data_IF_393215686942
#
_entry.id   IF_393215686942
#
_cell.length_a   1.000
_cell.length_b   1.000
_cell.length_c   1.000
_cell.angle_alpha   90.00
_cell.angle_beta   90.00
_cell.angle_gamma   90.00
#
_symmetry.space_group_name_H-M   'P 1'
#
loop_
_entity.id
_entity.type
_entity.pdbx_description
1 polymer ?
#
# COMPACT_ATOMS: atom_id res chain seq x y z
N UNK A 1 2.99 -41.83 36.30
CA UNK A 1 4.44 -42.51 36.25
C UNK A 1 5.90 -41.75 36.50
N UNK A 2 6.25 -41.94 37.39
CA UNK A 2 7.43 -41.03 38.03
C UNK A 2 8.67 -41.64 36.96
N UNK A 3 9.41 -40.92 36.00
CA UNK A 3 10.56 -41.24 35.76
C UNK A 3 11.81 -40.39 36.41
N UNK A 4 12.61 -40.94 37.64
CA UNK A 4 13.36 -40.24 38.21
C UNK A 4 14.36 -40.61 37.08
N UNK A 5 15.17 -39.18 37.11
CA UNK A 5 16.29 -39.13 36.22
C UNK A 5 17.22 -38.77 38.40
N UNK A 6 18.49 -39.66 37.34
CA UNK A 6 19.09 -38.95 39.05
C UNK A 6 19.55 -37.71 39.46
N UNK A 7 19.82 -37.89 41.00
CA UNK A 7 19.51 -36.71 41.51
C UNK A 7 21.44 -36.25 41.49
N UNK A 8 22.32 -35.97 40.76
CA UNK A 8 23.67 -36.18 40.77
C UNK A 8 23.62 -34.72 39.98
N UNK A 9 23.38 -34.49 39.10
CA UNK A 9 23.67 -33.44 37.77
C UNK A 9 23.00 -32.03 38.02
N UNK A 10 22.45 -31.92 38.90
CA UNK A 10 21.86 -30.81 39.13
C UNK A 10 22.32 -29.18 40.26
N UNK A 11 23.02 -30.09 41.46
CA UNK A 11 23.80 -29.53 41.87
C UNK A 11 25.22 -28.55 41.82
N UNK A 12 25.81 -28.53 40.44
CA UNK A 12 27.19 -27.98 39.84
C UNK A 12 26.49 -26.52 39.74
N UNK A 13 25.23 -26.04 38.81
CA UNK A 13 25.18 -25.13 38.31
C UNK A 13 24.37 -23.87 39.04
N UNK A 14 23.81 -24.57 40.43
CA UNK A 14 23.41 -23.80 41.22
C UNK A 14 24.27 -23.27 42.24
N UNK A 15 25.18 -24.16 42.19
CA UNK A 15 26.50 -23.75 43.11
C UNK A 15 27.22 -22.54 42.70
N UNK A 16 27.60 -22.84 40.85
CA UNK A 16 28.33 -21.58 40.40
C UNK A 16 27.93 -20.58 40.55
N UNK A 17 26.51 -20.22 40.18
CA UNK A 17 25.70 -19.61 40.43
C UNK A 17 26.18 -18.22 41.44
N UNK A 18 25.44 -19.02 43.17
CA UNK A 18 26.23 -18.24 43.76
C UNK A 18 27.65 -18.13 44.07
N UNK A 19 28.39 -18.51 43.46
CA UNK A 19 30.44 -18.29 43.63
C UNK A 19 30.36 -17.30 43.08
N UNK A 20 29.87 -16.84 41.86
CA UNK A 20 30.15 -15.91 40.96
C UNK A 20 29.46 -14.37 41.76
N UNK A 21 28.26 -14.24 42.35
CA UNK A 21 28.36 -13.32 43.35
C UNK A 21 28.83 -13.30 44.44
N UNK A 22 29.83 -14.00 44.85
CA UNK A 22 30.57 -14.38 46.20
C UNK A 22 32.25 -13.98 46.34
N UNK A 23 32.66 -14.54 44.58
CA UNK A 23 33.86 -14.25 44.21
C UNK A 23 34.32 -12.87 43.60
N UNK A 24 35.56 -12.03 44.12
CA UNK A 24 36.63 -10.91 43.54
C UNK A 24 36.97 -11.02 42.09
N UNK A 25 35.54 -11.07 40.97
CA UNK A 25 36.46 -11.09 39.20
C UNK A 25 37.84 -10.87 39.13
N UNK A 26 38.46 -10.05 40.51
CA UNK A 26 40.37 -10.13 40.18
C UNK A 26 40.98 -11.03 40.59
N UNK A 27 40.27 -12.27 40.79
CA UNK A 27 41.16 -13.42 40.61
C UNK A 27 41.10 -14.21 39.81
N UNK A 28 40.60 -13.57 38.44
CA UNK A 28 40.58 -14.82 37.10
C UNK A 28 41.62 -13.42 36.63
N UNK A 29 43.18 -13.37 36.83
CA UNK A 29 44.04 -13.16 36.00
C UNK A 29 44.33 -13.77 35.05
N UNK A 30 44.77 -14.81 34.50
CA UNK A 30 45.32 -15.09 33.24
C UNK A 30 44.33 -15.38 32.02
N UNK A 31 44.26 -15.55 30.78
CA UNK A 31 43.45 -14.84 29.48
C UNK A 31 42.44 -16.42 29.81
N UNK A 32 43.17 -17.55 29.98
CA UNK A 32 41.75 -18.61 30.25
C UNK A 32 41.26 -18.39 31.18
N UNK A 33 41.66 -17.83 32.52
CA UNK A 33 39.99 -17.95 33.68
C UNK A 33 39.36 -17.14 33.27
N UNK A 34 39.71 -16.18 32.87
CA UNK A 34 38.87 -15.04 32.32
C UNK A 34 37.71 -15.55 31.47
N UNK A 35 38.32 -16.79 30.62
CA UNK A 35 37.04 -17.21 29.19
C UNK A 35 36.14 -18.38 29.93
N UNK A 36 36.88 -18.63 30.99
CA UNK A 36 36.08 -19.74 31.04
C UNK A 36 34.90 -19.30 32.38
N UNK A 37 35.71 -17.75 32.79
CA UNK A 37 34.35 -17.48 33.81
C UNK A 37 33.08 -17.02 32.92
N UNK A 38 33.74 -16.06 31.50
CA UNK A 38 32.82 -16.09 30.74
C UNK A 38 31.79 -17.22 29.99
N UNK A 39 32.54 -18.46 29.77
CA UNK A 39 31.95 -19.61 29.24
C UNK A 39 30.86 -19.92 30.64
N UNK A 40 30.83 -20.24 31.17
CA UNK A 40 30.31 -20.63 33.04
C UNK A 40 29.02 -19.67 32.83
N UNK A 41 29.47 -17.99 33.01
CA UNK A 41 28.40 -17.46 32.89
C UNK A 41 27.73 -17.15 31.87
N UNK A 42 27.92 -17.68 30.62
CA UNK A 42 26.95 -18.14 29.32
C UNK A 42 26.07 -19.31 29.94
N UNK A 43 26.82 -20.48 30.32
CA UNK A 43 26.24 -21.28 30.75
C UNK A 43 24.65 -21.39 31.57
N UNK A 44 25.24 -20.50 32.67
CA UNK A 44 24.34 -20.12 33.99
C UNK A 44 22.88 -19.37 33.42
N UNK A 45 22.90 -18.87 31.91
CA UNK A 45 21.82 -18.26 31.39
C UNK A 45 21.29 -16.64 31.87
N UNK A 46 21.92 -16.46 32.79
CA UNK A 46 21.81 -15.00 33.71
C UNK A 46 22.63 -13.73 33.06
N UNK A 47 21.55 -12.85 32.26
CA UNK A 47 22.13 -11.86 31.19
C UNK A 47 22.69 -10.79 32.01
N UNK A 48 22.48 -10.65 33.23
CA UNK A 48 22.75 -9.69 34.02
C UNK A 48 24.45 -10.52 34.73
N UNK A 49 24.25 -11.12 34.88
CA UNK A 49 25.85 -11.76 35.03
C UNK A 49 27.47 -12.02 33.72
N UNK A 50 26.28 -12.36 33.19
CA UNK A 50 27.01 -12.03 31.39
C UNK A 50 27.97 -10.83 31.34
N UNK A 51 27.10 -9.94 31.33
CA UNK A 51 27.10 -8.34 31.40
C UNK A 51 28.42 -7.75 32.08
N UNK A 52 28.01 -8.47 33.40
CA UNK A 52 29.03 -7.80 34.30
C UNK A 52 30.24 -8.32 33.76
N UNK A 53 30.44 -9.65 33.40
CA UNK A 53 31.99 -10.68 33.14
C UNK A 53 32.36 -9.98 31.93
N UNK A 54 31.49 -9.52 31.36
CA UNK A 54 31.93 -8.29 29.97
C UNK A 54 32.52 -7.46 29.99
N UNK A 55 31.45 -6.44 31.13
CA UNK A 55 32.62 -5.21 31.98
C UNK A 55 33.86 -4.95 32.26
N UNK A 56 33.72 -6.79 32.96
CA UNK A 56 35.50 -6.89 33.72
C UNK A 56 35.91 -7.27 32.62
N UNK A 57 35.64 -8.04 31.64
CA UNK A 57 37.23 -8.24 30.11
C UNK A 57 36.80 -7.11 29.78
N UNK A 58 36.29 -5.76 29.25
CA UNK A 58 36.80 -4.57 28.75
C UNK A 58 37.51 -4.23 29.35
N UNK A 59 37.10 -3.78 30.56
CA UNK A 59 38.28 -3.34 31.61
C UNK A 59 39.79 -3.69 31.50
N UNK A 60 39.84 -5.16 31.82
CA UNK A 60 41.12 -5.83 32.16
C UNK A 60 42.36 -6.58 30.41
N UNK A 61 41.03 -6.27 29.16
CA UNK A 61 42.01 -7.18 27.95
C UNK A 61 41.69 -5.96 27.29
N UNK A 62 42.91 -6.44 26.06
CA UNK A 62 42.88 -5.01 24.78
C UNK A 62 41.89 -5.69 24.21
N UNK A 63 40.92 -4.45 23.89
CA UNK A 63 40.21 -4.68 22.41
C UNK A 63 40.46 -5.90 21.57
N UNK A 64 41.78 -6.27 21.27
CA UNK A 64 41.82 -7.13 19.69
C UNK A 64 41.63 -8.65 20.40
N UNK A 65 42.02 -8.77 21.09
CA UNK A 65 42.02 -10.16 22.32
C UNK A 65 40.31 -10.14 22.49
N UNK A 66 40.05 -8.90 23.13
CA UNK A 66 38.38 -9.28 24.12
C UNK A 66 37.75 -9.69 22.66
N UNK A 67 37.73 -9.35 21.23
CA UNK A 67 36.99 -8.97 20.04
C UNK A 67 37.20 -10.43 19.40
N UNK A 68 38.53 -10.68 19.48
CA UNK A 68 39.11 -12.34 18.70
C UNK A 68 38.11 -13.48 19.82
N UNK A 69 37.88 -13.18 20.84
CA UNK A 69 37.71 -14.32 21.93
C UNK A 69 36.20 -14.38 21.90
N UNK A 70 35.42 -13.38 21.37
CA UNK A 70 33.69 -13.17 20.96
C UNK A 70 33.55 -13.95 19.69
N UNK A 71 34.06 -13.68 18.98
CA UNK A 71 34.12 -14.20 17.75
C UNK A 71 32.82 -15.97 17.85
N UNK A 72 33.93 -16.51 18.73
CA UNK A 72 33.59 -17.80 18.80
C UNK A 72 32.47 -17.89 20.08
N UNK A 73 31.88 -16.95 20.19
CA UNK A 73 30.86 -16.96 21.82
C UNK A 73 29.75 -15.92 21.50
N UNK A 74 28.50 -16.61 20.70
CA UNK A 74 28.07 -15.67 19.78
C UNK A 74 26.98 -15.28 20.78
N UNK A 75 26.71 -15.90 22.03
CA UNK A 75 26.01 -15.11 23.19
C UNK A 75 26.49 -14.27 23.94
N UNK A 76 27.87 -14.36 24.24
CA UNK A 76 28.23 -13.57 25.31
C UNK A 76 28.31 -12.44 23.96
N UNK A 77 28.53 -11.80 22.38
CA UNK A 77 28.99 -11.32 21.33
C UNK A 77 27.60 -10.14 21.80
N UNK A 78 26.79 -11.41 21.81
CA UNK A 78 25.29 -10.48 21.42
C UNK A 78 24.36 -9.45 22.81
N UNK A 79 25.35 -10.16 23.89
CA UNK A 79 25.29 -8.98 24.99
C UNK A 79 25.85 -8.18 25.49
N UNK A 80 27.11 -7.96 24.61
CA UNK A 80 28.21 -7.44 24.80
C UNK A 80 28.33 -6.15 23.43
N UNK A 81 27.18 -6.31 22.72
CA UNK A 81 26.94 -5.57 21.60
C UNK A 81 25.29 -4.49 22.14
N UNK A 82 24.69 -5.43 22.74
CA UNK A 82 23.45 -4.81 23.52
C UNK A 82 24.04 -4.07 24.45
N UNK A 83 25.38 -4.32 25.48
CA UNK A 83 25.67 -3.22 26.44
C UNK A 83 25.99 -2.56 25.66
N UNK A 84 26.35 -2.17 24.51
CA UNK A 84 27.77 -1.34 24.23
C UNK A 84 26.74 0.18 23.24
N UNK A 85 25.66 -0.73 23.03
CA UNK A 85 24.30 0.13 22.37
C UNK A 85 24.06 0.79 23.57
N UNK A 86 23.86 0.15 24.51
CA UNK A 86 22.57 0.80 25.78
C UNK A 86 23.65 2.22 26.12
N UNK A 87 24.91 1.71 26.64
CA UNK A 87 25.42 2.58 27.24
C UNK A 87 26.07 3.64 26.00
N UNK A 88 25.64 3.71 24.81
CA UNK A 88 26.21 4.27 23.63
C UNK A 88 27.34 4.67 23.49
N UNK A 89 28.39 3.36 23.59
CA UNK A 89 29.68 3.55 23.50
C UNK A 89 29.54 3.07 21.92
N UNK A 90 29.36 4.19 21.32
CA UNK A 90 29.45 4.08 19.67
C UNK A 90 30.81 4.06 18.78
N UNK A 91 31.68 4.26 19.46
CA UNK A 91 33.19 4.03 18.54
C UNK A 91 33.56 2.92 18.76
N UNK A 92 33.63 2.27 20.40
CA UNK A 92 34.18 0.43 20.31
C UNK A 92 32.76 -0.38 19.28
N UNK A 93 31.61 0.02 19.36
CA UNK A 93 30.40 -0.78 18.87
C UNK A 93 31.50 -0.82 17.47
N UNK A 94 31.04 0.11 16.81
CA UNK A 94 31.75 0.02 15.40
C UNK A 94 33.45 -0.30 15.31
N UNK A 95 34.08 -0.47 16.31
CA UNK A 95 35.54 -1.52 15.89
C UNK A 95 35.12 -2.79 15.93
N UNK A 96 34.48 -3.03 17.17
CA UNK A 96 33.57 -4.36 17.12
C UNK A 96 33.22 -5.10 16.07
N UNK A 97 32.51 -4.19 15.66
CA UNK A 97 31.75 -4.88 14.33
C UNK A 97 32.61 -4.95 12.96
N UNK A 98 33.67 -3.62 12.69
CA UNK A 98 34.09 -4.27 12.04
C UNK A 98 35.51 -5.18 11.93
N UNK A 99 35.65 -5.58 12.96
CA UNK A 99 36.88 -6.09 13.40
C UNK A 99 36.21 -7.76 13.05
N UNK A 100 34.72 -8.04 13.21
CA UNK A 100 34.22 -9.43 13.14
C UNK A 100 33.35 -9.22 11.55
N UNK A 101 34.15 -8.03 10.34
CA UNK A 101 33.82 -8.11 8.95
C UNK A 101 32.04 -7.80 8.63
N UNK A 102 31.77 -7.64 10.43
CA UNK A 102 29.69 -7.21 10.21
C UNK A 102 29.39 -5.82 9.09
N UNK A 103 29.73 -5.62 8.24
CA UNK A 103 30.00 -4.49 7.39
C UNK A 103 28.42 -3.83 7.50
N UNK A 104 27.34 -4.46 7.26
CA UNK A 104 26.56 -4.19 7.13
C UNK A 104 25.62 -3.45 8.35
N UNK A 105 25.89 -4.32 9.27
CA UNK A 105 25.22 -3.73 10.58
C UNK A 105 26.00 -2.27 11.19
N UNK A 106 27.34 -2.26 10.91
CA UNK A 106 28.14 -1.08 10.78
C UNK A 106 27.67 0.02 9.89
N UNK A 107 27.00 -0.19 8.81
CA UNK A 107 26.60 0.35 7.73
C UNK A 107 25.18 0.89 7.97
N UNK A 108 24.45 -0.13 8.89
CA UNK A 108 22.75 0.16 9.40
C UNK A 108 23.09 1.29 10.67
N UNK A 109 24.17 1.15 11.18
CA UNK A 109 24.07 1.53 12.86
C UNK A 109 24.29 3.12 12.22
N UNK A 110 25.61 2.87 11.66
CA UNK A 110 25.48 4.78 11.15
C UNK A 110 24.86 5.46 10.22
N UNK A 111 23.64 4.79 9.29
CA UNK A 111 22.45 5.05 9.18
C UNK A 111 21.61 5.75 10.08
N UNK A 112 21.33 4.63 10.90
CA UNK A 112 19.99 5.29 11.88
C UNK A 112 20.76 6.68 12.41
N UNK A 113 22.01 7.22 12.68
CA UNK A 113 21.92 8.57 13.25
C UNK A 113 20.89 9.63 12.27
N UNK A 114 20.70 9.35 10.97
CA UNK A 114 19.94 10.79 10.18
C UNK A 114 18.39 10.72 11.17
N UNK A 115 18.36 10.08 12.43
CA UNK A 115 17.03 9.91 12.98
C UNK A 115 16.68 11.29 14.16
N UNK A 116 18.29 11.60 14.56
CA UNK A 116 19.08 12.41 15.13
C UNK A 116 18.63 13.52 14.44
N UNK A 117 19.09 14.18 13.42
CA UNK A 117 18.83 15.38 12.91
C UNK A 117 17.63 15.35 12.36
N UNK A 118 17.66 16.79 13.21
CA UNK A 118 16.61 17.68 13.44
C UNK A 118 16.11 18.26 12.14
N UNK A 119 17.31 19.21 11.25
CA UNK A 119 17.14 19.79 10.32
C UNK A 119 16.78 18.91 8.92
N UNK A 120 16.39 18.88 7.85
CA UNK A 120 15.90 18.44 6.89
C UNK A 120 16.92 18.43 5.55
N UNK A 121 17.64 19.47 5.84
CA UNK A 121 18.88 19.66 4.67
C UNK A 121 19.70 19.36 4.96
N UNK A 122 20.66 18.97 6.78
CA UNK A 122 21.38 18.42 7.38
C UNK A 122 21.40 17.43 6.91
N UNK A 123 19.73 16.51 7.11
CA UNK A 123 19.43 15.10 7.19
C UNK A 123 19.59 14.71 5.76
N UNK A 124 19.51 15.37 4.85
CA UNK A 124 19.24 15.39 3.26
C UNK A 124 21.10 14.96 3.42
N UNK A 125 21.66 15.83 3.65
CA UNK A 125 23.15 15.84 3.17
C UNK A 125 23.84 14.76 3.64
N UNK A 126 23.51 14.17 4.99
CA UNK A 126 23.83 12.86 5.95
C UNK A 126 23.33 12.08 5.27
N UNK A 127 22.35 11.71 4.36
CA UNK A 127 21.63 10.59 4.44
C UNK A 127 22.83 10.48 2.43
N UNK A 128 22.91 11.66 1.80
CA UNK A 128 24.19 11.87 0.82
C UNK A 128 25.44 11.06 1.30
N UNK A 129 26.17 11.13 2.38
CA UNK A 129 27.29 10.28 2.70
C UNK A 129 26.87 9.26 3.53
N UNK A 130 25.54 8.71 3.34
CA UNK A 130 25.51 7.14 3.45
C UNK A 130 25.48 6.92 2.48
N UNK A 131 25.60 7.00 1.32
CA UNK A 131 25.56 6.57 -0.09
C UNK A 131 27.03 5.68 -0.48
N UNK A 132 27.69 5.78 0.49
CA UNK A 132 29.53 5.49 0.56
C UNK A 132 29.43 4.87 1.24
N UNK A 133 28.39 4.17 2.46
CA UNK A 133 28.45 2.90 2.96
C UNK A 133 28.45 1.75 2.50
N UNK A 134 28.96 0.75 3.27
CA UNK A 134 28.77 -0.84 2.67
C UNK A 134 27.86 -1.29 2.75
N UNK A 135 26.39 -0.96 2.13
CA UNK A 135 25.40 -2.06 1.75
C UNK A 135 25.82 -2.60 1.15
N UNK A 136 24.81 -3.36 1.45
CA UNK A 136 24.53 -4.53 0.31
C UNK A 136 23.42 -4.24 -0.89
N UNK A 137 23.72 -4.50 -1.93
CA UNK A 137 23.19 -3.64 -3.47
C UNK A 137 21.79 -3.09 -3.08
N UNK A 138 20.88 -4.16 -2.45
CA UNK A 138 19.42 -4.15 -2.31
C UNK A 138 19.26 -2.79 -1.19
N UNK A 139 20.14 -2.92 0.32
CA UNK A 139 19.80 -1.62 0.89
C UNK A 139 20.59 -0.55 0.27
N UNK A 140 21.65 -0.39 -0.76
CA UNK A 140 22.00 0.97 -0.87
C UNK A 140 20.92 1.15 -2.05
N UNK A 141 20.09 0.74 -2.49
CA UNK A 141 19.05 0.74 -3.21
C UNK A 141 17.72 1.68 -2.35
N UNK A 142 17.55 1.54 -1.17
CA UNK A 142 16.86 1.96 -0.35
C UNK A 142 17.03 3.07 0.41
N UNK A 143 18.54 3.70 0.26
CA UNK A 143 19.10 4.65 1.09
C UNK A 143 19.61 5.93 0.37
N UNK A 144 19.47 5.31 -1.63
CA UNK A 144 19.72 5.78 -2.12
C UNK A 144 17.92 6.63 -2.48
N UNK A 145 16.95 5.81 -2.54
CA UNK A 145 15.60 6.23 -2.53
C UNK A 145 15.11 7.14 -1.62
N UNK A 146 16.19 6.64 -0.34
CA UNK A 146 15.59 7.74 0.53
C UNK A 146 15.97 9.16 0.16
N UNK A 147 17.38 9.47 -0.02
CA UNK A 147 18.02 10.48 0.01
C UNK A 147 16.77 11.46 -1.22
N UNK A 148 16.64 10.53 -2.67
CA UNK A 148 16.33 11.23 -3.10
C UNK A 148 14.81 11.80 -3.13
N UNK A 149 13.97 10.89 -2.84
CA UNK A 149 12.91 11.11 -2.21
C UNK A 149 12.82 12.62 -0.61
N UNK A 150 13.93 12.59 0.15
CA UNK A 150 13.87 14.12 1.13
C UNK A 150 14.25 14.98 -0.10
N UNK A 151 15.67 15.05 -0.65
CA UNK A 151 15.98 15.75 -2.17
C UNK A 151 15.01 16.55 -2.20
N UNK A 152 13.78 15.80 -3.07
CA UNK A 152 12.46 15.80 -3.56
C UNK A 152 11.53 16.63 -3.17
N UNK A 153 11.55 16.16 -1.75
CA UNK A 153 10.60 16.63 -0.82
C UNK A 153 10.68 18.25 -0.24
N UNK A 154 12.23 18.27 0.31
CA UNK A 154 12.69 19.90 0.24
C UNK A 154 12.22 20.54 -0.96
N UNK A 155 12.79 20.49 -2.18
CA UNK A 155 12.25 21.26 -3.12
C UNK A 155 10.30 21.50 -3.03
N UNK A 156 9.91 20.95 -3.44
CA UNK A 156 8.60 20.80 -3.78
C UNK A 156 7.98 21.40 -2.34
N UNK A 157 8.76 21.62 -0.68
CA UNK A 157 7.53 22.38 0.13
C UNK A 157 8.40 23.36 0.38
N UNK A 158 9.29 23.79 -0.64
CA UNK A 158 10.12 25.63 -0.75
C UNK A 158 8.93 25.95 -1.55
N UNK A 159 8.96 25.23 -2.70
CA UNK A 159 8.31 26.14 -3.49
C UNK A 159 7.10 25.90 -3.19
N UNK A 160 6.26 25.05 -2.64
CA UNK A 160 4.57 25.13 -2.20
C UNK A 160 4.14 26.13 -1.15
N UNK A 161 5.20 26.05 -0.27
CA UNK A 161 5.29 26.83 1.06
C UNK A 161 4.70 28.37 0.61
N UNK A 162 5.62 28.75 -0.56
CA UNK A 162 6.24 29.84 -1.11
C UNK A 162 4.88 30.54 -2.07
N UNK A 163 4.40 29.63 -2.69
CA UNK A 163 3.16 29.32 -3.50
C UNK A 163 2.12 29.96 -2.71
N UNK A 164 2.10 29.17 -1.48
CA UNK A 164 0.29 29.30 -0.35
C UNK A 164 0.78 30.67 0.24
N UNK A 165 1.76 31.11 0.93
CA UNK A 165 2.04 32.35 1.16
C UNK A 165 1.86 33.40 0.44
N UNK A 166 2.04 33.38 -1.31
CA UNK A 166 1.89 33.99 -2.05
C UNK A 166 0.33 34.49 -2.36
N UNK A 167 -0.50 33.89 -1.95
CA UNK A 167 -1.97 33.58 -2.07
C UNK A 167 -2.65 33.54 -3.51
N UNK A 168 -1.32 33.50 -4.35
CA UNK A 168 -2.15 32.95 -5.58
C UNK A 168 -1.88 31.65 -6.56
N UNK A 169 -1.98 30.53 -5.75
CA UNK A 169 -2.50 29.29 -6.79
C UNK A 169 -3.64 28.67 -5.82
N UNK A 170 -4.27 28.53 -6.94
CA UNK A 170 -5.91 28.72 -5.98
C UNK A 170 -6.40 27.17 -5.96
N UNK A 171 -5.48 25.81 -5.89
CA UNK A 171 -5.61 24.66 -5.56
C UNK A 171 -5.10 25.02 -3.70
N UNK A 172 -4.13 25.70 -3.76
CA UNK A 172 -4.08 25.60 -2.37
C UNK A 172 -5.24 26.52 -0.92
N UNK A 173 -5.98 27.51 -2.11
CA UNK A 173 -6.86 28.26 -1.33
C UNK A 173 -8.20 26.94 -0.96
N UNK A 174 -8.43 26.42 -2.16
CA UNK A 174 -9.99 25.86 -2.02
C UNK A 174 -9.15 24.74 -1.36
N UNK A 175 -7.96 24.17 -1.00
CA UNK A 175 -7.97 22.72 -0.28
C UNK A 175 -6.41 23.89 0.25
N UNK A 176 -6.22 23.86 1.37
CA UNK A 176 -5.18 24.07 1.86
C UNK A 176 -4.48 23.13 2.33
N UNK A 177 -3.48 23.44 2.68
CA UNK A 177 -2.17 22.20 2.67
C UNK A 177 -2.51 21.98 4.31
N UNK A 178 -2.38 21.15 5.28
CA UNK A 178 -2.60 20.80 6.07
C UNK A 178 -1.20 19.98 7.11
N UNK A 179 0.16 20.06 6.47
CA UNK A 179 0.67 19.69 7.15
C UNK A 179 1.97 19.41 6.08
N UNK A 180 3.32 19.63 6.74
CA UNK A 180 4.39 19.27 5.41
C UNK A 180 4.53 18.00 4.85
N UNK A 181 5.35 17.73 3.42
CA UNK A 181 5.55 16.78 3.04
C UNK A 181 6.57 16.31 3.23
N UNK A 182 8.01 16.50 4.71
CA UNK A 182 9.15 16.42 4.43
C UNK A 182 8.61 15.36 5.17
N UNK A 183 9.54 14.03 5.14
CA UNK A 183 10.44 12.81 5.62
C UNK A 183 8.45 11.87 5.81
N UNK A 184 7.77 12.38 4.94
CA UNK A 184 6.76 11.53 4.47
C UNK A 184 7.30 10.20 3.64
N UNK A 185 6.32 9.02 3.97
CA UNK A 185 6.43 8.08 2.69
C UNK A 185 6.13 8.25 1.12
N UNK A 186 6.84 7.83 0.27
CA UNK A 186 6.83 7.87 -1.31
C UNK A 186 5.29 7.84 -1.25
N UNK A 187 4.62 6.86 -0.88
CA UNK A 187 3.13 7.02 -1.74
C UNK A 187 2.35 8.23 -0.69
N UNK A 188 2.91 8.54 0.45
CA UNK A 188 2.27 9.82 0.55
C UNK A 188 2.65 11.21 -0.21
N UNK A 189 3.55 10.75 -0.21
CA UNK A 189 4.27 12.38 -1.74
C UNK A 189 3.87 11.84 -2.93
N UNK A 190 3.22 10.65 -3.40
CA UNK A 190 2.73 11.17 -4.58
C UNK A 190 1.33 10.91 -4.67
N UNK A 191 0.91 10.96 -3.42
CA UNK A 191 -0.78 11.25 -3.36
C UNK A 191 -0.68 12.65 -2.94
N UNK A 192 0.00 13.47 -2.30
CA UNK A 192 0.06 14.71 -2.48
C UNK A 192 0.47 15.51 -3.65
N UNK A 193 1.23 14.97 -4.49
CA UNK A 193 1.53 15.27 -5.95
C UNK A 193 0.56 14.79 -6.85
N UNK A 194 -0.55 14.07 -6.73
CA UNK A 194 -1.53 14.04 -7.59
C UNK A 194 -2.84 14.99 -6.99
N UNK A 195 -2.35 15.14 -5.99
CA UNK A 195 -3.66 16.16 -5.21
C UNK A 195 -3.35 17.28 -5.67
N UNK A 196 -2.07 17.98 -5.40
CA UNK A 196 -2.19 19.43 -6.11
C UNK A 196 -1.33 19.65 -7.33
N UNK A 197 -0.61 18.69 -7.79
CA UNK A 197 0.61 18.85 -8.71
C UNK A 197 0.43 18.08 -9.83
N UNK A 198 -1.24 17.61 -10.10
CA UNK A 198 -1.25 16.39 -11.19
C UNK A 198 -1.08 17.05 -12.72
N UNK A 199 -1.18 18.08 -13.18
CA UNK A 199 -1.38 18.41 -14.50
C UNK A 199 0.11 19.11 -14.96
N UNK A 200 0.89 18.88 -13.71
CA UNK A 200 2.05 19.20 -13.95
C UNK A 200 3.58 18.78 -14.88
N UNK A 201 4.12 19.11 -15.86
CA UNK A 201 4.84 18.16 -16.56
C UNK A 201 6.05 17.57 -16.32
N UNK A 202 6.38 16.13 -16.30
CA UNK A 202 7.25 15.07 -16.28
C UNK A 202 8.91 15.83 -15.91
N UNK A 203 8.94 17.16 -16.51
CA UNK A 203 10.11 17.80 -15.74
C UNK A 203 10.23 18.55 -14.54
N UNK A 204 8.80 18.29 -13.82
CA UNK A 204 8.57 18.87 -12.49
C UNK A 204 9.36 17.85 -11.58
N UNK A 205 9.78 17.98 -10.49
CA UNK A 205 10.05 17.47 -8.98
C UNK A 205 8.91 17.02 -8.19
N UNK A 206 7.56 17.97 -8.80
CA UNK A 206 6.13 17.75 -8.29
C UNK A 206 5.36 16.86 -9.31
N UNK A 207 6.10 16.39 -10.26
CA UNK A 207 5.05 15.78 -11.32
C UNK A 207 4.63 14.55 -11.08
N UNK A 208 3.78 14.02 -10.68
CA UNK A 208 3.41 12.61 -10.31
C UNK A 208 3.93 11.65 -11.18
N UNK A 209 3.85 11.55 -12.41
CA UNK A 209 4.48 10.42 -13.36
C UNK A 209 5.85 10.90 -13.02
N UNK A 210 6.73 11.79 -12.97
CA UNK A 210 8.43 11.65 -12.80
C UNK A 210 8.44 10.99 -11.36
N UNK A 211 7.91 11.09 -10.52
CA UNK A 211 8.00 10.52 -9.50
C UNK A 211 7.68 8.90 -9.09
N UNK A 212 6.87 8.47 -10.47
CA UNK A 212 6.31 7.17 -10.82
C UNK A 212 7.84 6.40 -11.45
N UNK A 213 8.32 7.02 -12.43
CA UNK A 213 9.43 6.85 -12.89
C UNK A 213 10.42 6.85 -12.29
N UNK A 214 10.68 7.50 -11.48
CA UNK A 214 12.03 8.10 -10.48
C UNK A 214 11.96 6.73 -9.94
N UNK A 215 10.98 6.42 -9.06
CA UNK A 215 10.96 5.52 -7.82
C UNK A 215 10.68 4.44 -8.26
N UNK A 216 10.12 3.77 -9.75
CA UNK A 216 9.88 2.90 -10.48
C UNK A 216 8.61 1.77 -9.98
N UNK A 217 7.89 3.32 -9.60
CA UNK A 217 6.63 2.63 -8.99
C UNK A 217 5.44 2.23 -9.85
N UNK A 218 4.91 1.04 -9.24
CA UNK A 218 3.85 0.28 -10.86
C UNK A 218 2.71 0.81 -10.60
N UNK A 219 2.13 0.12 -12.05
CA UNK A 219 1.25 1.24 -12.47
C UNK A 219 0.01 1.32 -11.95
N UNK A 220 -0.31 -0.27 -11.36
CA UNK A 220 -1.54 -0.35 -10.34
C UNK A 220 -1.10 0.65 -9.24
N UNK A 221 -0.19 0.71 -8.65
CA UNK A 221 0.10 1.91 -7.17
C UNK A 221 -0.21 3.02 -7.54
N UNK A 222 0.53 3.61 -9.09
CA UNK A 222 0.02 4.94 -9.39
C UNK A 222 -1.14 4.74 -9.62
N UNK A 223 -1.97 3.87 -10.02
CA UNK A 223 -3.23 4.47 -10.41
C UNK A 223 -4.23 4.64 -9.40
N UNK A 224 -3.80 3.52 -8.12
CA UNK A 224 -4.50 3.41 -7.12
C UNK A 224 -4.23 4.90 -6.71
N UNK A 225 -3.53 5.57 -6.38
CA UNK A 225 -3.04 6.67 -5.84
C UNK A 225 -3.51 7.84 -6.13
N UNK A 226 -3.30 7.93 -7.57
CA UNK A 226 -4.02 9.11 -8.84
C UNK A 226 -5.73 8.89 -8.36
N UNK A 227 -6.33 7.75 -8.62
CA UNK A 227 -7.70 8.11 -8.49
C UNK A 227 -8.20 8.04 -7.16
N UNK A 228 -7.78 8.10 -5.70
CA UNK A 228 -8.07 8.38 -4.53
C UNK A 228 -7.38 9.72 -4.98
N UNK A 229 -6.90 10.64 -5.01
CA UNK A 229 -6.49 12.41 -4.98
C UNK A 229 -7.31 12.68 -6.24
N UNK A 230 -7.31 12.74 -7.11
CA UNK A 230 -8.22 13.06 -7.89
C UNK A 230 -10.04 12.66 -7.87
N UNK A 231 -10.55 11.74 -7.49
CA UNK A 231 -11.99 11.52 -6.87
C UNK A 231 -12.21 12.53 -5.52
N UNK A 232 -11.35 12.35 -4.62
CA UNK A 232 -11.22 13.39 -3.49
C UNK A 232 -11.60 14.61 -3.64
N UNK A 233 -10.69 15.35 -4.97
CA UNK A 233 -10.87 16.75 -5.30
C UNK A 233 -12.38 16.84 -6.44
N UNK A 234 -12.72 15.81 -6.91
CA UNK A 234 -14.17 15.54 -7.47
C UNK A 234 -13.73 15.72 -9.31
N UNK A 235 -12.37 15.46 -9.43
CA UNK A 235 -12.17 16.18 -10.63
C UNK A 235 -12.72 14.81 -11.75
N UNK A 236 -13.82 15.07 -11.96
CA UNK A 236 -14.16 13.24 -12.32
C UNK A 236 -13.58 13.55 -14.30
N UNK A 237 -13.41 14.12 -14.68
CA UNK A 237 -13.12 14.47 -15.82
C UNK A 237 -11.27 14.07 -16.27
N UNK A 238 -10.62 14.24 -14.93
CA UNK A 238 -9.36 13.37 -14.36
C UNK A 238 -9.21 12.01 -14.22
N UNK A 239 -10.58 11.74 -13.47
CA UNK A 239 -10.92 10.67 -13.05
C UNK A 239 -10.88 9.31 -14.12
N UNK A 240 -11.64 9.94 -15.55
CA UNK A 240 -12.20 9.59 -16.71
C UNK A 240 -11.23 9.05 -17.42
N UNK A 241 -10.00 10.41 -17.24
CA UNK A 241 -8.59 10.40 -18.27
C UNK A 241 -7.80 8.90 -17.72
N UNK A 242 -7.76 8.59 -16.46
CA UNK A 242 -7.06 7.89 -15.82
C UNK A 242 -7.40 5.94 -16.66
N UNK A 243 -8.59 6.26 -17.05
CA UNK A 243 -8.85 4.66 -17.77
C UNK A 243 -8.88 4.49 -19.63
N UNK A 244 -8.38 5.60 -19.55
CA UNK A 244 -8.81 5.92 -21.37
C UNK A 244 -7.31 5.26 -21.60
N UNK A 245 -7.18 4.42 -22.47
CA UNK A 245 -6.62 4.13 -23.13
C UNK A 245 -6.45 4.44 -24.97
N UNK A 246 -5.68 5.13 -25.21
CA UNK A 246 -5.72 5.03 -27.17
C UNK A 246 -4.91 3.73 -27.34
N UNK A 247 -5.71 2.66 -28.09
CA UNK A 247 -5.26 1.74 -28.94
C UNK A 247 -4.83 2.45 -30.32
N UNK A 248 -4.08 1.97 -31.28
CA UNK A 248 -3.56 2.47 -32.37
C UNK A 248 -4.65 2.62 -33.37
N UNK A 249 -5.60 2.00 -33.22
CA UNK A 249 -6.82 1.99 -34.43
C UNK A 249 -7.48 3.47 -33.93
N UNK A 250 -7.15 4.26 -32.63
CA UNK A 250 -8.15 5.23 -32.37
C UNK A 250 -9.37 4.60 -31.45
N UNK A 251 -9.80 3.82 -31.46
CA UNK A 251 -10.61 3.42 -30.89
C UNK A 251 -9.99 2.84 -28.99
N UNK A 252 -10.76 3.73 -28.43
CA UNK A 252 -10.85 4.55 -26.65
C UNK A 252 -11.71 2.90 -26.21
N UNK A 253 -10.78 2.14 -25.11
CA UNK A 253 -11.63 1.41 -24.18
C UNK A 253 -10.91 1.91 -23.01
N UNK A 254 -12.08 1.76 -22.03
CA UNK A 254 -11.88 2.17 -20.68
C UNK A 254 -10.64 0.87 -20.04
N UNK A 255 -9.52 0.77 -19.34
CA UNK A 255 -9.31 -0.20 -18.65
C UNK A 255 -8.94 0.37 -17.19
N UNK A 256 -8.85 -0.45 -16.49
CA UNK A 256 -8.46 -0.54 -15.23
C UNK A 256 -7.69 -1.36 -14.41
N UNK A 257 -6.93 -1.25 -13.58
CA UNK A 257 -6.20 -2.43 -12.85
C UNK A 257 -6.64 -2.67 -11.71
N UNK A 258 -7.81 -2.43 -11.05
CA UNK A 258 -8.94 -2.67 -10.32
C UNK A 258 -10.07 -3.65 -10.95
N UNK A 259 -10.60 -3.90 -10.13
CA UNK A 259 -12.06 -4.20 -10.86
C UNK A 259 -13.36 -3.06 -10.60
N UNK A 260 -13.86 -2.82 -11.64
CA UNK A 260 -14.67 -1.40 -11.56
C UNK A 260 -15.74 -1.83 -11.08
N UNK A 261 -16.16 -2.72 -9.86
CA UNK A 261 -16.73 -2.68 -8.55
C UNK A 261 -15.74 -1.72 -7.29
N UNK A 262 -14.41 -1.86 -7.26
CA UNK A 262 -13.65 -1.32 -6.61
C UNK A 262 -13.49 0.12 -6.61
N UNK A 263 -13.47 0.32 -8.07
CA UNK A 263 -13.55 1.73 -8.75
C UNK A 263 -14.88 2.48 -8.44
N UNK A 264 -16.02 2.09 -8.96
CA UNK A 264 -17.25 2.45 -7.74
C UNK A 264 -17.46 2.61 -6.53
N UNK A 265 -17.03 1.95 -5.85
CA UNK A 265 -16.70 1.95 -4.25
C UNK A 265 -15.65 3.51 -3.95
N UNK A 266 -14.52 3.48 -4.60
CA UNK A 266 -13.90 4.53 -4.38
C UNK A 266 -14.57 5.72 -4.66
N UNK A 267 -15.61 6.11 -5.97
CA UNK A 267 -15.96 7.19 -6.23
C UNK A 267 -17.44 6.84 -5.71
N UNK A 268 -18.30 6.35 -5.02
CA UNK A 268 -19.27 6.37 -4.02
C UNK A 268 -18.81 7.07 -3.08
N UNK A 269 -17.36 6.66 -2.16
CA UNK A 269 -16.99 6.93 -0.77
C UNK A 269 -16.58 8.63 -1.25
N UNK A 270 -16.23 9.16 -2.44
CA UNK A 270 -15.62 10.57 -2.59
C UNK A 270 -17.14 11.51 -3.02
N UNK A 271 -18.26 10.88 -2.97
CA UNK A 271 -19.26 11.64 -3.63
C UNK A 271 -19.58 11.93 -4.78
N UNK A 272 -18.92 10.82 -5.98
CA UNK A 272 -19.58 10.88 -6.90
C UNK A 272 -20.78 11.19 -6.93
N UNK A 273 -21.74 12.22 -8.37
CA UNK A 273 -22.50 12.08 -9.29
C UNK A 273 -23.12 10.76 -9.70
N UNK A 274 -24.45 10.34 -9.64
CA UNK A 274 -25.07 9.35 -9.81
C UNK A 274 -24.56 9.20 -11.66
N UNK A 275 -24.78 10.18 -11.95
CA UNK A 275 -23.99 10.02 -14.10
C UNK A 275 -22.68 9.44 -14.32
N UNK A 276 -21.71 10.03 -13.01
CA UNK A 276 -20.50 9.46 -12.99
C UNK A 276 -20.63 8.02 -12.62
N UNK A 277 -21.22 7.97 -11.78
CA UNK A 277 -21.07 6.32 -11.16
C UNK A 277 -21.79 5.35 -12.23
N UNK A 278 -22.89 5.80 -12.76
CA UNK A 278 -23.10 5.06 -14.22
C UNK A 278 -22.78 4.88 -15.01
N UNK A 279 -21.84 5.79 -15.63
CA UNK A 279 -20.41 5.07 -16.49
C UNK A 279 -19.66 3.94 -15.52
N UNK A 280 -19.01 3.72 -14.74
CA UNK A 280 -18.29 2.64 -14.12
C UNK A 280 -19.46 1.54 -13.66
N UNK A 281 -20.77 1.51 -13.06
CA UNK A 281 -21.04 0.08 -13.05
C UNK A 281 -21.73 -0.84 -14.12
N UNK A 282 -21.60 0.25 -15.42
CA UNK A 282 -21.74 -0.34 -16.78
C UNK A 282 -20.61 -0.87 -17.19
N UNK A 283 -19.24 -1.37 -16.67
CA UNK A 283 -18.09 -1.98 -16.67
C UNK A 283 -18.25 -2.95 -16.10
N UNK A 284 -18.67 -3.26 -14.92
CA UNK A 284 -18.67 -4.21 -13.87
C UNK A 284 -19.08 -5.50 -14.83
N UNK A 285 -18.17 -6.13 -15.03
CA UNK A 285 -18.58 -7.87 -15.78
C UNK A 285 -19.64 -8.56 -15.39
N UNK A 286 -19.85 -8.64 -13.80
CA UNK A 286 -20.85 -10.02 -13.29
C UNK A 286 -22.17 -9.06 -13.39
N UNK A 287 -23.15 -9.73 -14.22
CA UNK A 287 -24.56 -9.30 -14.11
C UNK A 287 -25.11 -8.89 -13.10
N UNK A 288 -24.82 -10.06 -12.22
CA UNK A 288 -25.48 -9.69 -10.78
C UNK A 288 -25.28 -8.62 -9.64
N UNK A 289 -23.99 -8.68 -9.87
CA UNK A 289 -23.24 -7.57 -9.07
C UNK A 289 -23.36 -6.29 -9.94
N UNK A 290 -23.54 -6.41 -11.06
CA UNK A 290 -24.12 -4.93 -11.75
C UNK A 290 -25.52 -4.75 -11.39
N UNK A 291 -26.41 -5.50 -11.44
CA UNK A 291 -27.65 -5.23 -11.37
C UNK A 291 -27.96 -4.64 -9.79
N UNK A 292 -26.81 -4.93 -8.97
CA UNK A 292 -27.70 -4.70 -7.14
C UNK A 292 -26.52 -3.83 -6.80
N UNK A 293 -25.41 -3.11 -7.59
CA UNK A 293 -24.61 -1.79 -7.51
C UNK A 293 -25.66 -0.80 -8.05
N UNK A 294 -26.05 -0.97 -9.60
CA UNK A 294 -27.14 0.03 -10.10
C UNK A 294 -28.54 0.19 -9.50
N UNK A 295 -29.21 -0.58 -8.90
CA UNK A 295 -29.83 -0.43 -7.70
C UNK A 295 -29.88 0.46 -6.38
N UNK A 296 -28.88 -0.22 -6.12
CA UNK A 296 -27.81 0.53 -4.93
C UNK A 296 -27.73 1.67 -4.86
N UNK A 297 -27.36 2.16 -6.13
CA UNK A 297 -26.66 3.74 -6.28
C UNK A 297 -27.64 4.49 -7.09
N UNK A 298 -28.74 3.88 -7.17
CA UNK A 298 -30.02 4.71 -8.24
C UNK A 298 -29.83 4.66 -9.62
N UNK A 299 -29.00 4.34 -10.23
CA UNK A 299 -28.23 4.21 -11.81
C UNK A 299 -29.47 3.32 -12.43
N UNK A 300 -30.48 4.20 -12.42
CA UNK A 300 -32.30 3.44 -13.47
C UNK A 300 -31.48 2.90 -14.49
N UNK A 301 -31.07 3.69 -15.30
CA UNK A 301 -30.89 3.13 -16.31
C UNK A 301 -30.53 1.99 -16.90
N UNK A 302 -29.40 1.84 -16.39
CA UNK A 302 -28.11 0.29 -16.02
C UNK A 302 -29.87 -0.42 -15.89
N UNK A 303 -29.97 -0.73 -14.77
CA UNK A 303 -31.41 -1.53 -14.29
C UNK A 303 -32.32 -1.55 -15.08
N UNK A 304 -32.87 -0.29 -15.88
CA UNK A 304 -33.89 -0.72 -17.09
C UNK A 304 -33.18 -1.59 -18.49
N UNK A 305 -32.17 -0.80 -18.82
CA UNK A 305 -31.88 -1.56 -19.83
C UNK A 305 -31.54 -3.14 -19.90
N UNK A 306 -30.76 -3.47 -18.70
CA UNK A 306 -30.72 -4.94 -18.61
C UNK A 306 -31.89 -5.89 -18.20
N UNK A 307 -32.95 -5.11 -17.70
CA UNK A 307 -34.22 -5.79 -17.98
C UNK A 307 -35.15 -6.15 -19.26
N UNK A 308 -34.82 -4.90 -19.45
CA UNK A 308 -35.20 -5.12 -21.17
C UNK A 308 -34.10 -6.10 -22.18
N UNK A 309 -33.04 -6.10 -21.90
CA UNK A 309 -31.82 -7.36 -22.73
C UNK A 309 -32.31 -8.41 -21.71
N UNK A 310 -33.06 -8.79 -20.78
CA UNK A 310 -32.92 -10.22 -20.29
C UNK A 310 -34.76 -10.27 -20.55
N UNK A 311 -35.80 -9.79 -21.58
CA UNK A 311 -36.72 -9.59 -22.24
C UNK A 311 -37.75 -9.64 -20.79
N UNK A 312 -37.46 -9.65 -19.06
CA UNK A 312 -38.15 -9.88 -18.46
C UNK A 312 -39.02 -8.62 -18.47
N UNK A 313 -40.45 -8.63 -18.35
CA UNK A 313 -41.57 -7.68 -18.16
C UNK A 313 -42.02 -7.27 -17.01
N UNK A 314 -41.93 -8.50 -15.57
CA UNK A 314 -42.09 -8.75 -14.53
C UNK A 314 -41.42 -7.97 -13.44
N UNK A 315 -39.93 -7.68 -14.14
CA UNK A 315 -38.66 -7.07 -13.47
C UNK A 315 -39.25 -5.56 -13.62
N UNK A 316 -39.91 -4.97 -14.80
CA UNK A 316 -39.72 -3.89 -15.49
C UNK A 316 -40.85 -3.62 -14.18
N UNK A 317 -42.00 -4.11 -14.59
CA UNK A 317 -43.41 -3.75 -14.37
C UNK A 317 -42.80 -3.40 -12.59
N UNK A 318 -41.90 -4.85 -11.69
CA UNK A 318 -41.73 -4.55 -10.36
C UNK A 318 -40.97 -3.17 -10.00
N UNK A 319 -40.06 -2.62 -10.99
CA UNK A 319 -39.08 -1.80 -11.18
C UNK A 319 -39.93 -0.54 -11.13
N UNK A 320 -40.72 -0.53 -11.94
CA UNK A 320 -41.71 0.91 -12.09
C UNK A 320 -42.41 1.36 -10.69
N UNK A 321 -42.83 0.61 -10.08
CA UNK A 321 -43.56 0.36 -9.18
C UNK A 321 -42.07 1.37 -7.67
N UNK A 322 -41.38 1.36 -8.15
CA UNK A 322 -40.26 2.75 -7.40
C UNK A 322 -39.84 3.48 -8.26
N UNK A 323 -40.56 3.92 -9.02
CA UNK A 323 -40.61 5.36 -9.50
C UNK A 323 -40.94 6.48 -9.56
N UNK A 324 -40.34 7.26 -9.38
CA UNK A 324 -41.06 8.53 -8.87
C UNK A 324 -42.38 8.79 -10.31
N UNK A 325 -43.72 9.08 -9.53
CA UNK A 325 -44.46 9.49 -11.05
C UNK A 325 -44.03 10.62 -11.93
N UNK A 326 -44.35 10.68 -13.36
CA UNK A 326 -43.86 11.68 -14.19
C UNK A 326 -41.79 11.90 -14.56
N UNK A 327 -41.17 10.86 -13.74
CA UNK A 327 -39.88 10.87 -14.26
C UNK A 327 -39.59 10.62 -15.45
N UNK A 328 -38.40 10.49 -16.20
CA UNK A 328 -38.00 10.24 -17.20
C UNK A 328 -38.12 8.36 -17.20
N UNK A 329 -37.45 8.01 -16.06
CA UNK A 329 -37.46 6.71 -15.87
C UNK A 329 -39.09 5.54 -16.24
N UNK A 330 -39.67 6.16 -15.69
CA UNK A 330 -40.76 5.98 -15.36
C UNK A 330 -41.68 6.09 -17.03
N UNK A 331 -41.59 6.74 -17.65
CA UNK A 331 -41.82 6.79 -19.23
C UNK A 331 -41.38 5.83 -19.72
N UNK A 332 -39.35 6.02 -19.98
CA UNK A 332 -38.97 4.82 -20.28
C UNK A 332 -39.36 3.18 -20.18
N UNK A 333 -39.79 3.32 -18.82
CA UNK A 333 -40.00 1.90 -18.81
C UNK A 333 -41.40 1.77 -19.27
N UNK A 334 -42.33 2.58 -19.23
CA UNK A 334 -43.70 2.74 -20.15
C UNK A 334 -43.88 2.30 -21.42
N UNK A 335 -42.44 3.26 -22.01
CA UNK A 335 -42.05 3.24 -23.71
C UNK A 335 -42.26 1.25 -23.96
N UNK A 336 -40.80 0.80 -23.02
CA UNK A 336 -40.84 -0.59 -23.21
C UNK A 336 -42.22 -1.75 -23.49
N UNK A 337 -42.49 -1.21 -22.27
CA UNK A 337 -43.55 -2.07 -21.78
C UNK A 337 -44.77 -2.03 -23.02
N UNK A 338 -44.64 -0.88 -23.44
CA UNK A 338 -45.71 -0.48 -24.33
C UNK A 338 -45.31 -1.16 -26.14
N UNK A 339 -44.25 -1.35 -26.00
CA UNK A 339 -43.90 -1.91 -27.33
C UNK A 339 -44.12 -2.84 -27.58
N UNK A 340 -43.21 -3.79 -26.40
CA UNK A 340 -43.78 -5.00 -26.64
C UNK A 340 -44.91 -5.66 -26.36
N UNK A 341 -45.88 -5.01 -26.29
CA UNK A 341 -48.10 -5.36 -26.49
C UNK A 341 -48.13 -5.05 -27.88
N UNK A 342 -47.77 -3.94 -28.54
CA UNK A 342 -47.63 -3.82 -29.93
C UNK A 342 -47.02 -4.36 -30.64
N UNK A 343 -46.35 -4.98 -30.65
CA UNK A 343 -45.57 -6.06 -31.65
C UNK A 343 -46.25 -7.63 -31.43
N UNK A 344 -46.87 -7.83 -29.67
CA UNK A 344 -47.22 -9.06 -29.69
C UNK A 344 -48.72 -8.85 -30.60
N UNK A 345 -49.53 -7.83 -30.58
CA UNK A 345 -50.83 -7.79 -31.24
C UNK A 345 -50.75 -7.15 -32.54
N UNK A 346 -49.25 -7.14 -33.28
CA UNK A 346 -49.60 -7.02 -34.53
C UNK A 346 -48.67 -8.51 -35.14
N UNK A 347 -48.43 -9.56 -34.50
CA UNK A 347 -48.05 -10.92 -34.60
C UNK A 347 -49.21 -11.46 -34.19
N UNK A 348 -50.24 -11.40 -33.59
CA UNK A 348 -51.60 -11.99 -33.65
C UNK A 348 -52.54 -11.69 -34.56
N UNK A 349 -52.13 -10.76 -34.74
CA UNK A 349 -53.20 -9.65 -35.75
C UNK A 349 -53.14 -10.58 -37.12
N UNK A 350 -51.51 -10.41 -37.66
CA UNK A 350 -50.80 -11.54 -38.73
C UNK A 350 -51.08 -12.80 -38.72
N UNK A 351 -51.58 -13.64 -37.77
CA UNK A 351 -52.23 -15.35 -37.49
C UNK A 351 -53.21 -15.20 -37.70
N UNK A 352 -54.28 -14.01 -37.35
CA UNK A 352 -55.57 -14.05 -37.71
C UNK A 352 -55.68 -14.13 -39.42
N UNK A 353 -55.23 -13.16 -39.76
CA UNK A 353 -55.37 -12.92 -41.21
C UNK A 353 -54.98 -13.82 -42.44
N UNK A 354 -53.62 -14.66 -41.72
CA UNK A 354 -53.38 -16.08 -42.27
C UNK A 354 -54.10 -16.93 -42.03
N UNK A 355 -54.95 -17.13 -41.01
CA UNK A 355 -55.82 -18.20 -40.47
C UNK A 355 -56.81 -17.89 -41.60
N UNK A 356 -57.22 -16.87 -41.75
CA UNK A 356 -58.31 -16.84 -42.74
C UNK A 356 -58.51 -16.82 -44.16
N UNK A 357 -56.70 -16.67 -44.34
CA UNK A 357 -56.25 -16.18 -45.87
C UNK A 357 -56.65 -17.95 -45.86
N UNK A 358 -56.31 -18.89 -45.27
CA UNK A 358 -55.89 -20.63 -45.38
C UNK A 358 -57.76 -20.57 -45.44
N UNK A 359 -58.65 -20.51 -44.49
CA UNK A 359 -60.04 -20.45 -44.46
C UNK A 359 -60.68 -20.32 -46.02
N UNK A 360 -60.35 -19.13 -46.92
CA UNK A 360 -60.58 -18.86 -47.55
C UNK A 360 -60.47 -19.01 -48.88
N UNK A 361 -59.01 -19.92 -48.54
CA UNK A 361 -58.81 -21.05 -49.89
C UNK A 361 -58.88 -22.41 -49.99
N UNK A 362 -59.74 -22.76 -48.52
CA UNK A 362 -60.42 -23.77 -48.58
C UNK A 362 -61.92 -23.86 -49.24
N UNK A 363 -62.58 -22.69 -48.97
CA UNK A 363 -63.76 -22.49 -48.92
C UNK A 363 -63.83 -22.16 -50.51
N UNK A 364 -63.03 -21.78 -51.36
CA UNK A 364 -62.46 -22.03 -52.74
C UNK A 364 -62.35 -22.77 -53.10
N UNK A 365 -61.60 -23.88 -52.79
CA UNK A 365 -61.31 -25.29 -53.90
C UNK A 365 -62.36 -26.17 -53.11
N UNK A 366 -63.54 -25.87 -52.29
CA UNK A 366 -64.59 -26.43 -52.09
C UNK A 366 -65.68 -25.94 -53.16
N UNK A 367 -65.75 -24.96 -53.43
CA UNK A 367 -66.65 -24.19 -54.32
C UNK A 367 -66.51 -24.47 -56.00
N UNK A 368 -65.48 -25.06 -56.08
CA UNK A 368 -64.78 -25.54 -57.44
C UNK A 368 -64.88 -26.97 -57.80
N UNK A 369 -65.29 -27.46 -56.97
CA UNK A 369 -66.02 -29.27 -56.66
C UNK A 369 -67.55 -29.03 -57.08
#
# INVERSE_FOLDING_TARGET
PELRKPKSDYKDHGLFVWVLQVVSLEKFRSLQDKMCLLDVSVSAHDGNVITAVLIYLKRTLSKDVLFRELESRQTALRHFIHYLTETRDQRLLLELLRALGRTEDMALLQYKEHLRIADENKRRDFLKSCLSLPFSAEDSGHVQDHYTLLERQIIIEATDRQAERGGKVEIFQKFPRRASILNMPLVTTLYYCCFYHYTESEGTYSSPLNIRQTFKISKKQYFVTALAARAKLKAWSDVDALFTSRNWLGFTRKKSPLSFQRVVDILQKNSAPTQVLQEYVALVDDSDLRISLAQKLKCHDIVINMYRDLKDRQLLLGYLKKMERGSVEERKINELLNNSVRKKRIIFIYYILVARAQEGLETWIWGLR
#
